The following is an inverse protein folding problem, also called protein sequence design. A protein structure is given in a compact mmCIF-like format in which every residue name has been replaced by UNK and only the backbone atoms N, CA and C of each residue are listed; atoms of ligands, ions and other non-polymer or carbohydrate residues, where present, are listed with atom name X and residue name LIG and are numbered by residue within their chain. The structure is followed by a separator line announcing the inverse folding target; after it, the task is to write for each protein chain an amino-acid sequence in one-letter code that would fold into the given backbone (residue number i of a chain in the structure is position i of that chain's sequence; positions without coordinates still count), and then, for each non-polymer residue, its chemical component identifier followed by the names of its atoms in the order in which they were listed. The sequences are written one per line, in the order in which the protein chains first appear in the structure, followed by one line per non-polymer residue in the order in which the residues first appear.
data_IF_446796513389
#
_entry.id   IF_446796513389
#
_cell.length_a   1.000
_cell.length_b   1.000
_cell.length_c   1.000
_cell.angle_alpha   90.00
_cell.angle_beta   90.00
_cell.angle_gamma   90.00
#
_symmetry.space_group_name_H-M   'P 1'
#
loop_
_entity.id
_entity.type
_entity.pdbx_description
1 polymer ?
#
# COMPACT_ATOMS: atom_id res chain seq x y z
N UNK A 1 5.65 -1.12 -17.79
CA UNK A 1 5.08 -1.36 -16.28
C UNK A 1 6.11 -0.59 -15.34
N UNK A 2 5.75 0.38 -14.78
CA UNK A 2 7.08 1.42 -13.83
C UNK A 2 7.04 0.11 -12.59
N UNK A 3 7.76 -0.47 -12.69
CA UNK A 3 8.25 -0.78 -10.82
C UNK A 3 9.31 0.30 -9.96
N UNK A 4 8.37 0.17 -8.99
CA UNK A 4 8.67 1.25 -7.58
C UNK A 4 9.01 0.12 -6.45
N UNK A 5 9.96 0.43 -5.86
CA UNK A 5 10.46 -0.02 -4.35
C UNK A 5 9.25 0.73 -3.45
N UNK A 6 8.44 0.21 -2.48
CA UNK A 6 7.95 0.84 -1.49
C UNK A 6 8.96 0.88 -0.06
N UNK A 7 8.16 1.48 0.69
CA UNK A 7 9.32 1.71 2.02
C UNK A 7 8.41 0.64 2.92
N UNK A 8 9.15 0.10 3.55
CA UNK A 8 8.28 -0.87 4.80
C UNK A 8 8.30 0.27 6.20
N UNK A 9 7.31 1.04 6.82
CA UNK A 9 6.96 1.66 7.82
C UNK A 9 6.61 0.91 9.71
N UNK A 10 7.27 0.88 10.21
CA UNK A 10 6.97 0.63 11.65
C UNK A 10 6.54 1.20 12.65
N UNK A 11 5.71 0.74 13.52
CA UNK A 11 4.90 1.26 14.50
C UNK A 11 5.61 2.53 15.46
N UNK A 12 5.69 3.49 15.66
CA UNK A 12 6.09 3.80 16.80
C UNK A 12 5.67 4.24 18.30
N UNK A 13 6.79 4.45 19.22
CA UNK A 13 6.81 4.15 20.61
C UNK A 13 5.13 4.44 21.41
N UNK A 14 4.19 5.00 20.41
CA UNK A 14 3.07 4.89 21.16
C UNK A 14 2.36 3.47 20.03
N UNK A 15 2.95 2.99 19.35
CA UNK A 15 2.35 1.67 18.79
C UNK A 15 1.30 2.05 17.53
N UNK A 16 1.14 3.56 17.01
CA UNK A 16 0.60 3.67 16.08
C UNK A 16 1.59 3.90 14.49
N UNK A 17 1.48 3.80 13.21
CA UNK A 17 1.90 3.75 12.29
C UNK A 17 1.81 4.73 11.08
N UNK A 18 2.51 5.49 11.20
CA UNK A 18 2.54 6.51 9.78
C UNK A 18 2.82 6.02 8.22
N UNK A 19 2.15 6.15 7.66
CA UNK A 19 1.84 5.85 6.23
C UNK A 19 2.22 7.10 5.33
N UNK A 20 3.36 7.04 5.32
CA UNK A 20 3.66 8.27 3.78
C UNK A 20 3.08 7.61 2.49
N UNK A 21 3.27 8.03 1.35
CA UNK A 21 3.10 8.00 -0.17
C UNK A 21 4.12 6.81 -0.50
N UNK A 22 3.42 5.38 -1.15
CA UNK A 22 4.57 5.07 -1.69
C UNK A 22 5.33 3.82 0.09
N UNK A 23 4.29 3.90 0.71
CA UNK A 23 5.50 2.79 1.50
C UNK A 23 3.79 1.59 2.07
N UNK A 24 4.39 0.51 3.19
CA UNK A 24 3.35 -0.69 3.06
C UNK A 24 3.89 -0.96 4.92
N UNK A 25 2.74 -1.27 5.79
CA UNK A 25 3.41 -1.82 7.18
C UNK A 25 2.33 -2.53 8.00
N UNK A 26 2.69 -2.67 9.29
CA UNK A 26 1.53 -3.07 10.17
C UNK A 26 1.18 -2.57 11.35
N UNK A 27 0.02 -2.44 11.20
CA UNK A 27 -0.49 -1.72 12.46
C UNK A 27 -1.77 -2.67 13.45
N UNK A 28 -1.65 -2.87 14.20
CA UNK A 28 -2.12 -4.24 15.32
C UNK A 28 -2.41 -5.30 14.39
N UNK A 29 -1.77 -6.07 13.86
CA UNK A 29 -1.37 -7.74 12.99
C UNK A 29 -2.17 -7.04 11.64
N UNK A 30 -2.48 -6.49 11.30
CA UNK A 30 -3.33 -6.19 10.21
C UNK A 30 -2.15 -5.44 9.14
N UNK A 31 -1.93 -5.94 8.08
CA UNK A 31 -1.16 -5.30 7.31
C UNK A 31 -1.91 -4.22 5.94
N UNK A 32 -1.04 -3.23 5.92
CA UNK A 32 -1.71 -1.87 4.77
C UNK A 32 -0.65 -1.54 4.05
N UNK A 33 -1.11 -1.01 3.16
CA UNK A 33 -0.60 -0.35 1.67
C UNK A 33 -0.82 0.78 1.36
N UNK A 34 0.20 1.64 0.82
CA UNK A 34 -0.52 3.23 0.21
C UNK A 34 0.63 3.07 -0.57
N UNK A 35 0.14 2.70 -2.04
CA UNK A 35 0.36 2.35 -3.15
C UNK A 35 0.47 3.97 -3.42
N UNK A 36 1.05 4.02 -5.25
CA UNK A 36 1.22 5.44 -5.89
C UNK A 36 -0.05 6.18 -5.95
N UNK A 37 -0.01 7.09 -5.69
CA UNK A 37 -1.19 8.19 -6.00
C UNK A 37 -2.41 8.18 -5.55
N UNK A 38 -2.80 7.03 -4.35
CA UNK A 38 -3.45 6.42 -3.54
C UNK A 38 -3.64 6.44 -2.25
N UNK A 39 -4.77 6.78 -1.39
CA UNK A 39 -5.06 6.71 -0.34
C UNK A 39 -4.43 5.40 0.46
N UNK A 40 -4.65 4.89 1.66
CA UNK A 40 -4.25 4.02 2.60
C UNK A 40 -4.81 3.18 2.41
N UNK A 41 -4.81 1.78 2.24
CA UNK A 41 -5.97 0.74 1.77
C UNK A 41 -4.98 -0.44 3.06
N UNK A 42 -5.91 -1.26 3.02
CA UNK A 42 -6.03 -2.51 4.38
C UNK A 42 -6.05 -3.81 3.04
N UNK A 43 -4.75 -4.55 3.67
CA UNK A 43 -4.77 -6.01 2.90
C UNK A 43 -5.36 -7.12 3.63
N UNK A 44 -6.12 -6.82 4.81
CA UNK A 44 -6.70 -8.35 5.24
C UNK A 44 -6.95 -9.37 4.47
N UNK A 45 -7.97 -8.70 3.18
CA UNK A 45 -8.49 -10.28 2.33
C UNK A 45 -7.46 -10.37 1.45
N UNK A 46 -5.71 -10.09 1.46
CA UNK A 46 -4.82 -10.81 0.89
C UNK A 46 -4.04 -11.58 1.40
N UNK A 47 -3.22 -12.18 0.97
CA UNK A 47 -2.20 -13.23 1.48
C UNK A 47 -1.21 -12.74 1.26
N UNK A 48 -0.47 -11.96 2.91
CA UNK A 48 1.28 -11.59 2.97
C UNK A 48 1.81 -12.32 3.27
N UNK A 49 3.20 -12.45 2.66
CA UNK A 49 4.51 -13.29 3.17
C UNK A 49 5.08 -12.25 3.51
N UNK A 50 5.32 -12.52 4.79
CA UNK A 50 6.76 -11.61 4.75
C UNK A 50 8.57 -12.21 4.43
N UNK A 51 9.42 -11.93 4.02
CA UNK A 51 10.92 -12.19 3.49
C UNK A 51 11.58 -11.74 4.90
N UNK A 52 12.68 -12.63 4.70
CA UNK A 52 14.10 -12.56 5.35
C UNK A 52 14.44 -11.11 5.58
N UNK A 53 14.53 -10.47 4.11
CA UNK A 53 15.09 -8.91 4.34
C UNK A 53 13.88 -7.65 4.68
N UNK A 54 12.68 -8.32 5.64
CA UNK A 54 11.82 -7.71 5.80
C UNK A 54 11.11 -6.89 5.11
N UNK A 55 10.83 -7.39 3.79
CA UNK A 55 9.95 -6.87 2.57
C UNK A 55 8.66 -7.86 2.56
N UNK A 56 7.46 -7.66 2.03
CA UNK A 56 6.24 -8.36 1.64
C UNK A 56 6.53 -8.83 0.24
N UNK A 57 5.36 -9.85 0.10
CA UNK A 57 4.85 -10.20 -1.12
C UNK A 57 3.45 -10.65 -1.04
N UNK A 58 2.04 -10.09 -1.71
CA UNK A 58 1.07 -10.01 -1.28
C UNK A 58 0.23 -10.41 -2.51
N UNK A 59 -0.71 -11.04 -2.50
CA UNK A 59 -1.00 -12.43 -3.55
C UNK A 59 -2.95 -12.00 -2.77
N UNK A 60 -3.85 -12.13 -3.52
CA UNK A 60 -3.72 -11.96 -5.22
C UNK A 60 -3.55 -10.24 -5.53
N UNK A 61 -3.13 -9.91 -6.94
CA UNK A 61 -3.39 -8.56 -7.06
C UNK A 61 -3.73 -7.45 -6.40
N UNK A 62 -2.99 -6.34 -5.92
CA UNK A 62 -3.99 -5.52 -5.37
C UNK A 62 -4.59 -4.43 -6.14
N UNK A 63 -6.13 -4.35 -6.24
CA UNK A 63 -6.69 -3.43 -6.93
C UNK A 63 -7.25 -2.47 -5.74
N UNK A 64 -6.96 -1.07 -5.79
CA UNK A 64 -7.60 -0.02 -4.98
C UNK A 64 -7.84 1.23 -6.34
N UNK A 65 -9.35 1.10 -5.35
CA UNK A 65 -10.69 2.31 -6.07
C UNK A 65 -10.53 3.54 -4.94
N UNK A 66 -10.52 4.61 -5.32
CA UNK A 66 -10.70 5.58 -4.70
C UNK A 66 -10.61 7.02 -5.40
N UNK A 67 -11.11 8.16 -4.54
CA UNK A 67 -12.04 9.39 -4.90
C UNK A 67 -11.03 10.16 -4.36
N UNK A 68 -10.41 11.08 -5.16
CA UNK A 68 -9.85 12.12 -4.97
C UNK A 68 -10.60 13.67 -5.02
N UNK A 69 -11.14 14.66 -4.55
CA UNK A 69 -11.51 15.97 -4.58
C UNK A 69 -10.20 16.91 -5.11
N UNK A 70 -10.66 17.67 -6.57
CA UNK A 70 -9.51 18.56 -7.09
C UNK A 70 -10.20 19.98 -7.16
N UNK A 71 -9.79 20.68 -6.46
CA UNK A 71 -10.12 22.05 -6.59
C UNK A 71 -11.39 22.12 -5.59
N UNK A 72 -11.81 21.47 -4.14
CA UNK A 72 -12.71 21.45 -3.19
C UNK A 72 -14.30 20.84 -4.14
N UNK A 73 -14.39 20.51 -5.59
CA UNK A 73 -15.55 20.29 -5.77
C UNK A 73 -15.67 19.15 -6.88
N UNK A 74 -14.56 18.54 -8.10
CA UNK A 74 -13.84 17.84 -8.54
C UNK A 74 -13.81 16.47 -7.75
N UNK A 75 -14.44 15.74 -7.92
CA UNK A 75 -14.22 14.09 -7.77
C UNK A 75 -13.75 13.36 -9.00
N UNK A 76 -12.39 12.69 -8.86
CA UNK A 76 -11.56 12.19 -9.94
C UNK A 76 -11.62 11.09 -9.23
N UNK A 77 -12.44 9.44 -10.04
CA UNK A 77 -11.74 8.13 -9.89
C UNK A 77 -10.21 8.08 -9.73
N UNK A 78 -9.79 7.56 -8.65
CA UNK A 78 -8.37 6.60 -8.82
C UNK A 78 -8.92 5.39 -8.89
N UNK A 79 -8.12 4.56 -9.92
CA UNK A 79 -8.06 3.32 -10.08
C UNK A 79 -6.14 3.20 -9.72
N UNK A 80 -5.82 1.91 -8.97
CA UNK A 80 -4.86 1.79 -8.98
C UNK A 80 -4.58 0.00 -9.01
N UNK A 81 -3.74 -0.10 -9.72
CA UNK A 81 -3.85 -2.04 -9.76
C UNK A 81 -2.82 -2.58 -10.13
N UNK A 82 -1.99 -3.48 -9.43
CA UNK A 82 -0.89 -3.89 -9.11
C UNK A 82 -0.21 -5.13 -8.33
N UNK A 83 0.92 -5.17 -8.73
CA UNK A 83 1.51 -6.52 -7.77
C UNK A 83 2.27 -6.46 -6.79
N UNK A 84 2.69 -6.61 -5.66
CA UNK A 84 3.38 -6.34 -4.89
C UNK A 84 4.46 -7.55 -4.12
N UNK A 85 5.45 -7.35 -4.70
CA UNK A 85 6.71 -8.68 -4.65
C UNK A 85 7.55 -8.20 -4.07
N UNK A 86 8.30 -8.74 -2.74
CA UNK A 86 8.85 -8.19 -2.76
C UNK A 86 9.81 -6.42 -2.04
N UNK A 87 8.47 -6.31 -1.59
CA UNK A 87 8.56 -4.69 -1.94
C UNK A 87 8.41 -3.90 -2.61
N UNK A 88 8.75 -4.68 -4.02
CA UNK A 88 8.71 -3.70 -4.93
C UNK A 88 6.75 -3.80 -5.72
N UNK A 89 6.45 -2.95 -5.45
CA UNK A 89 5.34 -2.51 -6.47
C UNK A 89 5.06 -2.50 -8.02
N UNK A 90 4.52 -3.05 -9.00
CA UNK A 90 4.41 -3.16 -10.16
C UNK A 90 3.19 -3.04 -10.53
N UNK A 91 2.76 -2.04 -11.93
CA UNK A 91 1.78 -1.76 -12.20
C UNK A 91 1.15 -2.88 -13.18
N UNK A 92 -0.16 -3.16 -13.03
CA UNK A 92 -0.76 -3.90 -14.24
C UNK A 92 -1.86 -3.15 -15.42
#
# INVERSE_FOLDING_TARGET
MMAKQLTRVYPDAGGKVTFPPNSYGQENGIWYIRPPDCHLGSLENHTVVEHEDGTITVSPSILHRDFKRVDGERVVDIQVHGFLERGIWRDC
#
